data_IF_626796055995
#
_entry.id   IF_626796055995
#
_cell.length_a   1.000
_cell.length_b   1.000
_cell.length_c   1.000
_cell.angle_alpha   90.00
_cell.angle_beta   90.00
_cell.angle_gamma   90.00
#
_symmetry.space_group_name_H-M   'P 1'
#
loop_
_entity.id
_entity.type
_entity.pdbx_description
1 polymer ?
#
# COMPACT_ATOMS: atom_id res chain seq x y z
N UNK A 1 -10.02 35.43 1.97
CA UNK A 1 -10.55 34.64 0.49
C UNK A 1 -10.42 33.40 1.01
N UNK A 2 -11.40 32.29 1.44
CA UNK A 2 -11.13 31.30 1.87
C UNK A 2 -11.71 30.15 0.31
N UNK A 3 -10.79 29.01 0.92
CA UNK A 3 -11.10 27.76 -0.06
C UNK A 3 -10.30 27.76 -1.30
N UNK A 4 -8.85 26.62 -1.00
CA UNK A 4 -9.30 25.42 -1.90
C UNK A 4 -7.92 24.43 -1.69
N UNK A 5 -8.40 24.05 -0.63
CA UNK A 5 -7.55 22.70 -0.20
C UNK A 5 -8.35 21.77 -1.02
N UNK A 6 -7.64 21.95 -2.38
CA UNK A 6 -8.29 20.88 -3.41
C UNK A 6 -8.16 19.43 -3.17
N UNK A 7 -8.48 18.75 -2.52
CA UNK A 7 -8.80 17.24 -1.77
C UNK A 7 -9.29 16.76 -3.00
N UNK A 8 -8.66 15.36 -2.96
CA UNK A 8 -9.58 14.26 -4.39
C UNK A 8 -11.23 14.40 -4.17
N UNK A 9 -12.02 14.67 -5.22
CA UNK A 9 -13.21 15.05 -5.20
C UNK A 9 -13.66 13.25 -5.67
N UNK A 10 -13.92 12.46 -4.16
CA UNK A 10 -14.50 11.32 -4.85
C UNK A 10 -15.52 11.18 -5.11
N UNK A 11 -16.24 12.52 -5.09
CA UNK A 11 -17.34 11.81 -6.09
C UNK A 11 -17.86 12.71 -7.44
N UNK A 12 -16.94 13.34 -7.88
CA UNK A 12 -16.46 13.15 -9.30
C UNK A 12 -15.90 11.97 -9.79
N UNK A 13 -14.47 11.72 -9.24
CA UNK A 13 -14.15 9.94 -9.30
C UNK A 13 -15.01 9.10 -9.59
N UNK A 14 -16.70 9.14 -8.65
CA UNK A 14 -17.29 7.75 -9.28
C UNK A 14 -18.12 7.85 -10.28
N UNK A 15 -18.64 8.91 -10.84
CA UNK A 15 -19.30 9.40 -12.24
C UNK A 15 -18.75 9.20 -13.64
N UNK A 16 -17.05 8.96 -13.26
CA UNK A 16 -16.17 9.13 -14.36
C UNK A 16 -16.30 7.87 -15.29
N UNK A 17 -16.83 7.49 -16.69
CA UNK A 17 -17.13 6.53 -17.78
C UNK A 17 -16.13 6.46 -18.83
N UNK A 18 -16.23 5.45 -19.36
CA UNK A 18 -15.36 5.56 -20.54
C UNK A 18 -16.02 6.44 -21.57
N UNK A 19 -15.04 7.04 -22.29
CA UNK A 19 -15.22 8.07 -23.43
C UNK A 19 -15.54 9.47 -23.34
N UNK A 20 -15.64 9.84 -21.77
CA UNK A 20 -15.33 10.93 -20.69
C UNK A 20 -13.14 11.75 -21.30
N UNK A 21 -13.41 12.72 -21.39
CA UNK A 21 -11.63 13.76 -21.45
C UNK A 21 -11.22 13.21 -20.15
N UNK A 22 -9.65 13.29 -20.55
CA UNK A 22 -8.60 13.21 -19.69
C UNK A 22 -8.60 14.01 -18.43
N UNK A 23 -8.93 15.07 -18.96
CA UNK A 23 -9.38 16.60 -18.11
C UNK A 23 -10.42 16.46 -16.61
N UNK A 24 -11.21 15.57 -17.00
CA UNK A 24 -12.29 15.22 -15.60
C UNK A 24 -11.37 14.60 -14.79
N UNK A 25 -10.60 13.31 -15.27
CA UNK A 25 -9.72 12.71 -14.60
C UNK A 25 -8.68 13.54 -13.28
N UNK A 26 -8.11 14.65 -14.63
CA UNK A 26 -7.16 15.53 -13.78
C UNK A 26 -8.07 16.75 -12.75
N UNK A 27 -9.08 17.32 -13.15
CA UNK A 27 -10.21 18.00 -12.20
C UNK A 27 -10.80 16.94 -10.94
N UNK A 28 -10.85 15.84 -11.00
CA UNK A 28 -11.08 14.78 -9.68
C UNK A 28 -10.41 14.33 -8.89
N UNK A 29 -9.06 14.74 -9.55
CA UNK A 29 -8.10 13.75 -8.48
C UNK A 29 -6.97 15.27 -8.22
N UNK A 30 -7.90 16.52 -8.58
CA UNK A 30 -7.36 18.09 -7.76
C UNK A 30 -5.70 18.10 -7.49
N UNK A 31 -5.34 18.28 -6.44
CA UNK A 31 -3.48 18.31 -6.13
C UNK A 31 -2.75 16.63 -6.02
N UNK A 32 -3.63 15.82 -6.17
CA UNK A 32 -3.45 14.19 -6.54
C UNK A 32 -2.82 14.25 -7.95
N UNK A 33 -3.10 15.00 -9.14
CA UNK A 33 -2.24 14.90 -10.42
C UNK A 33 -1.28 15.24 -10.61
N UNK A 34 -0.61 14.29 -11.00
CA UNK A 34 0.60 14.43 -12.13
C UNK A 34 0.60 13.93 -13.11
N UNK A 35 1.57 14.52 -14.19
CA UNK A 35 1.51 14.27 -15.69
C UNK A 35 1.55 12.72 -15.82
N UNK A 36 1.12 12.16 -16.82
CA UNK A 36 1.02 10.97 -17.22
C UNK A 36 2.22 10.47 -17.80
N UNK A 37 3.28 9.71 -17.17
CA UNK A 37 4.36 9.19 -17.91
C UNK A 37 4.30 7.89 -18.35
N UNK A 38 4.89 8.20 -20.10
CA UNK A 38 4.82 7.56 -21.06
C UNK A 38 5.14 5.31 -20.99
N UNK A 39 6.17 5.61 -19.56
CA UNK A 39 6.28 4.57 -19.78
C UNK A 39 4.46 3.21 -19.06
N UNK A 40 3.46 4.05 -18.48
CA UNK A 40 2.61 3.86 -18.24
C UNK A 40 1.53 3.49 -18.94
N UNK A 41 1.70 3.71 -20.41
CA UNK A 41 0.74 3.29 -21.56
C UNK A 41 -0.44 4.02 -21.04
N UNK A 42 -0.87 5.20 -20.50
CA UNK A 42 -1.93 5.92 -20.53
C UNK A 42 -2.84 5.39 -18.83
N UNK A 43 -1.94 4.31 -18.54
CA UNK A 43 -2.38 4.19 -16.69
C UNK A 43 -1.98 5.43 -15.95
N UNK A 44 -3.12 5.52 -15.07
CA UNK A 44 -3.31 6.66 -13.75
C UNK A 44 -3.46 5.72 -12.45
N UNK A 45 -2.38 5.46 -11.52
CA UNK A 45 -2.46 4.69 -10.59
C UNK A 45 -2.00 5.50 -9.47
N UNK A 46 -1.82 6.36 -9.33
CA UNK A 46 -1.65 7.68 -8.31
C UNK A 46 -2.82 7.54 -7.22
N UNK A 47 -3.90 6.62 -7.25
CA UNK A 47 -5.18 7.06 -6.43
C UNK A 47 -5.59 5.47 -5.68
N UNK A 48 -4.29 4.30 -6.19
CA UNK A 48 -4.69 3.31 -5.98
C UNK A 48 -5.02 2.37 -4.67
N UNK A 49 -3.80 2.85 -4.00
CA UNK A 49 -3.35 2.20 -2.80
C UNK A 49 -4.12 3.52 -1.59
N UNK A 50 -4.28 4.40 -1.88
CA UNK A 50 -5.02 5.57 -1.16
C UNK A 50 -6.75 5.58 -0.90
N UNK A 51 -7.39 5.73 -2.61
CA UNK A 51 -8.96 5.72 -2.52
C UNK A 51 -9.15 4.91 -3.60
N UNK A 52 -8.74 3.20 -3.98
CA UNK A 52 -8.98 2.08 -4.54
C UNK A 52 -9.29 2.80 -6.14
N UNK A 53 -8.78 4.08 -6.59
CA UNK A 53 -9.18 4.12 -7.92
C UNK A 53 -7.64 4.18 -8.92
N UNK A 54 -8.30 3.67 -10.30
CA UNK A 54 -7.20 3.60 -11.19
C UNK A 54 -7.81 3.91 -12.60
N UNK A 55 -7.38 4.58 -13.36
CA UNK A 55 -8.03 5.04 -14.70
C UNK A 55 -6.96 4.67 -16.24
N UNK A 56 -7.22 4.47 -17.05
CA UNK A 56 -6.46 4.20 -18.57
C UNK A 56 -6.98 5.08 -19.22
N UNK A 57 -6.54 5.84 -19.75
CA UNK A 57 -6.38 6.98 -20.42
C UNK A 57 -6.12 6.58 -22.12
N UNK A 58 -6.99 6.40 -23.38
CA UNK A 58 -6.44 6.21 -24.13
C UNK A 58 -5.77 6.78 -25.58
N UNK A 59 -5.33 6.48 -26.67
CA UNK A 59 -4.17 7.71 -27.15
C UNK A 59 -4.81 8.58 -27.91
N UNK A 60 -6.59 8.97 -27.82
CA UNK A 60 -6.85 9.89 -28.01
C UNK A 60 -7.47 11.09 -27.15
N UNK A 61 -6.85 10.25 -25.68
CA UNK A 61 -6.82 11.14 -24.64
C UNK A 61 -8.53 10.78 -23.97
N UNK A 62 -9.17 10.35 -24.50
CA UNK A 62 -10.47 9.70 -23.34
C UNK A 62 -9.95 8.57 -22.58
N UNK A 63 -10.79 8.29 -21.55
CA UNK A 63 -11.44 7.19 -20.55
C UNK A 63 -11.21 6.38 -21.64
N UNK A 64 -10.42 4.88 -21.87
CA UNK A 64 -10.62 3.89 -22.35
C UNK A 64 -11.02 2.58 -20.88
N UNK A 65 -10.92 2.86 -19.78
CA UNK A 65 -10.90 1.95 -18.41
C UNK A 65 -10.96 2.59 -17.42
N UNK A 66 -11.59 2.29 -16.53
CA UNK A 66 -11.32 2.66 -14.64
C UNK A 66 -11.57 1.30 -13.77
N UNK A 67 -11.00 1.11 -13.10
CA UNK A 67 -11.50 0.28 -11.87
C UNK A 67 -11.40 1.23 -10.24
N UNK A 68 -12.35 0.46 -9.81
CA UNK A 68 -12.53 0.62 -8.38
C UNK A 68 -12.18 -0.42 -7.48
N UNK A 69 -11.50 -0.78 -6.41
CA UNK A 69 -11.33 -1.94 -5.26
C UNK A 69 -12.34 -1.47 -3.98
N UNK A 70 -11.83 -2.23 -2.89
CA UNK A 70 -12.53 -2.18 -1.86
C UNK A 70 -12.44 -1.00 -1.02
N UNK A 71 -10.77 0.36 -1.53
CA UNK A 71 -10.57 1.36 -0.87
C UNK A 71 -11.68 2.03 -1.09
N UNK A 72 -12.63 2.35 -2.09
CA UNK A 72 -12.93 2.99 -2.69
C UNK A 72 -14.71 3.17 -2.06
N UNK A 73 -15.13 4.01 -0.95
CA UNK A 73 -16.13 4.03 -0.26
C UNK A 73 -17.14 4.67 -0.77
N UNK A 74 -17.52 5.44 -2.00
CA UNK A 74 -18.35 5.55 -2.35
C UNK A 74 -19.00 4.91 -3.04
N UNK A 75 -20.67 4.69 -3.21
CA UNK A 75 -21.15 4.11 -4.46
C UNK A 75 -20.85 4.85 -5.78
N UNK A 76 -20.64 3.83 -6.53
CA UNK A 76 -20.17 3.81 -8.12
C UNK A 76 -21.77 3.65 -9.07
N UNK A 77 -22.42 4.22 -9.63
CA UNK A 77 -23.64 3.75 -10.08
C UNK A 77 -24.96 3.40 -9.06
N UNK A 78 -24.58 3.85 -7.93
CA UNK A 78 -25.51 3.21 -6.80
C UNK A 78 -25.49 1.92 -6.38
N UNK A 79 -24.05 1.62 -6.75
CA UNK A 79 -23.38 0.61 -6.59
C UNK A 79 -22.00 0.11 -5.38
N UNK A 80 -22.20 0.23 -4.03
CA UNK A 80 -21.47 0.74 -2.95
C UNK A 80 -20.51 -1.32 -2.66
N UNK A 81 -19.07 -0.95 -1.78
CA UNK A 81 -18.25 -1.79 -2.07
C UNK A 81 -18.47 -2.76 -0.54
N UNK A 82 -18.46 -3.93 -1.14
CA UNK A 82 -19.53 -4.91 0.15
C UNK A 82 -20.86 -5.21 0.10
N UNK A 83 -21.33 -4.29 -0.93
CA UNK A 83 -22.80 -5.09 -1.78
C UNK A 83 -23.00 -6.02 -1.56
N UNK A 84 -24.15 -6.96 -1.32
CA UNK A 84 -24.51 -8.50 -1.34
C UNK A 84 -25.15 -8.34 -2.57
N UNK A 85 -24.92 -9.96 -2.84
CA UNK A 85 -25.64 -9.60 -4.25
C UNK A 85 -26.61 -9.75 -4.46
N UNK A 86 -28.09 -10.34 -3.54
CA UNK A 86 -29.30 -10.20 -3.44
C UNK A 86 -29.67 -8.93 -3.66
N UNK A 87 -29.09 -7.64 -3.15
CA UNK A 87 -28.86 -6.25 -2.73
C UNK A 87 -28.46 -5.89 -4.39
N UNK A 88 -27.76 -6.11 -5.18
CA UNK A 88 -26.98 -5.61 -5.90
C UNK A 88 -28.02 -6.12 -7.12
N UNK A 89 -28.72 -7.13 -7.24
CA UNK A 89 -29.67 -7.68 -8.12
C UNK A 89 -31.06 -6.94 -7.82
N UNK A 90 -31.37 -6.10 -6.80
CA UNK A 90 -32.00 -5.75 -6.64
C UNK A 90 -32.20 -3.70 -7.65
N UNK A 91 -30.67 -3.98 -6.94
CA UNK A 91 -30.42 -2.37 -7.49
C UNK A 91 -29.69 -2.08 -9.06
N UNK A 92 -29.46 -3.27 -9.79
CA UNK A 92 -29.17 -3.24 -10.97
C UNK A 92 -29.79 -4.80 -11.53
N UNK A 93 -30.72 -4.52 -11.85
CA UNK A 93 -31.51 -5.87 -12.40
C UNK A 93 -31.05 -6.29 -13.51
N UNK A 94 -30.29 -5.50 -14.35
CA UNK A 94 -30.32 -5.55 -15.69
C UNK A 94 -28.56 -6.40 -15.85
N UNK A 95 -27.75 -6.20 -14.57
CA UNK A 95 -26.82 -6.52 -14.36
C UNK A 95 -26.56 -8.71 -14.39
N UNK A 96 -26.04 -9.20 -15.64
CA UNK A 96 -25.72 -10.33 -15.89
C UNK A 96 -24.89 -10.98 -15.07
N UNK A 97 -25.23 -11.61 -13.84
CA UNK A 97 -23.99 -12.30 -12.77
C UNK A 97 -23.63 -14.03 -13.73
N UNK A 98 -23.05 -14.19 -13.66
CA UNK A 98 -22.14 -15.50 -13.52
C UNK A 98 -22.27 -16.68 -12.29
N UNK A 99 -21.86 -18.05 -12.89
CA UNK A 99 -21.48 -18.63 -11.94
C UNK A 99 -19.91 -18.26 -11.54
N UNK A 100 -19.95 -19.25 -10.27
CA UNK A 100 -18.26 -19.05 -9.62
C UNK A 100 -17.20 -19.49 -10.54
N UNK A 101 -16.64 -18.24 -10.70
CA UNK A 101 -14.96 -18.34 -11.41
C UNK A 101 -14.31 -19.41 -11.58
N UNK A 102 -14.14 -20.56 -12.21
CA UNK A 102 -13.39 -22.39 -12.30
C UNK A 102 -11.59 -21.58 -11.46
N UNK A 103 -11.83 -22.58 -10.37
CA UNK A 103 -10.60 -22.42 -9.66
C UNK A 103 -10.79 -21.55 -8.64
N UNK A 104 -11.76 -20.11 -8.83
CA UNK A 104 -11.97 -19.83 -7.48
C UNK A 104 -13.29 -19.56 -6.96
N UNK A 105 -13.49 -20.47 -6.13
CA UNK A 105 -14.99 -20.81 -5.50
C UNK A 105 -15.23 -19.58 -4.49
N UNK A 106 -16.62 -18.98 -4.85
CA UNK A 106 -17.02 -17.85 -4.30
C UNK A 106 -16.68 -16.30 -4.67
N UNK A 107 -15.95 -16.45 -6.31
CA UNK A 107 -15.31 -15.18 -6.67
C UNK A 107 -16.84 -15.23 -8.69
N UNK A 108 -17.73 -14.13 -8.14
CA UNK A 108 -18.73 -14.58 -9.39
C UNK A 108 -18.25 -12.98 -9.95
N UNK A 109 -18.61 -13.07 -11.57
CA UNK A 109 -18.69 -11.58 -12.25
C UNK A 109 -19.76 -11.03 -12.61
N UNK A 110 -20.21 -10.16 -12.59
CA UNK A 110 -21.21 -9.63 -12.96
C UNK A 110 -20.84 -8.86 -14.17
N UNK A 111 -21.63 -8.77 -15.21
CA UNK A 111 -21.42 -7.89 -16.73
C UNK A 111 -22.69 -7.22 -16.78
N UNK A 112 -22.56 -5.90 -17.47
CA UNK A 112 -23.50 -5.28 -17.93
C UNK A 112 -23.36 -4.66 -19.32
N UNK A 113 -23.19 -4.73 -20.49
CA UNK A 113 -23.33 -3.85 -21.67
C UNK A 113 -24.07 -2.30 -21.77
N UNK A 114 -23.54 -1.18 -22.31
CA UNK A 114 -23.80 -0.19 -22.58
C UNK A 114 -24.30 0.54 -23.79
N UNK A 115 -25.32 1.22 -24.20
CA UNK A 115 -25.76 1.49 -25.72
C UNK A 115 -24.66 2.53 -25.95
N UNK A 116 -23.75 2.89 -25.33
CA UNK A 116 -22.58 3.95 -25.61
C UNK A 116 -21.35 2.81 -25.84
N UNK A 117 -21.66 1.74 -25.36
CA UNK A 117 -19.92 1.32 -26.41
C UNK A 117 -19.46 0.53 -25.66
N UNK A 118 -19.19 0.78 -24.32
CA UNK A 118 -18.69 0.47 -22.83
C UNK A 118 -19.25 -0.67 -22.04
N UNK A 119 -18.59 -1.75 -21.04
CA UNK A 119 -18.82 -2.72 -20.72
C UNK A 119 -18.78 -1.69 -18.74
N UNK A 120 -19.97 -2.67 -17.95
CA UNK A 120 -19.09 -2.53 -16.90
C UNK A 120 -19.12 -4.44 -16.12
N UNK A 121 -17.85 -4.30 -15.49
CA UNK A 121 -17.78 -5.53 -14.34
C UNK A 121 -18.00 -5.26 -13.51
N UNK A 122 -18.60 -6.57 -12.66
CA UNK A 122 -18.10 -5.98 -11.41
C UNK A 122 -17.79 -7.56 -10.51
N UNK A 123 -17.01 -7.47 -9.77
CA UNK A 123 -16.05 -8.99 -8.99
C UNK A 123 -17.16 -9.08 -8.01
N UNK A 124 -17.34 -9.80 -7.85
CA UNK A 124 -18.01 -10.74 -6.38
C UNK A 124 -17.29 -10.87 -5.79
N UNK A 125 -16.56 -11.52 -4.39
CA UNK A 125 -15.84 -12.24 -3.94
C UNK A 125 -16.62 -12.66 -2.31
N UNK A 126 -17.29 -13.46 -2.28
CA UNK A 126 -17.79 -14.03 -0.75
C UNK A 126 -19.23 -13.68 -1.00
N UNK A 127 -19.70 -13.63 -1.86
CA UNK A 127 -20.93 -12.92 -2.59
C UNK A 127 -21.46 -11.24 -2.58
N UNK A 128 -20.31 -10.61 -1.84
CA UNK A 128 -20.11 -9.28 -1.88
C UNK A 128 -19.76 -8.53 -2.41
N UNK A 129 -19.52 -7.41 -3.30
CA UNK A 129 -19.26 -6.57 -4.58
C UNK A 129 -18.10 -5.96 -3.66
N UNK A 130 -16.53 -6.50 -4.61
CA UNK A 130 -15.20 -6.25 -3.99
C UNK A 130 -14.26 -5.32 -5.04
N UNK A 131 -15.46 -5.47 -6.37
CA UNK A 131 -14.39 -4.57 -7.33
C UNK A 131 -15.56 -4.43 -8.24
N UNK A 132 -15.73 -2.83 -9.34
CA UNK A 132 -15.81 -1.95 -10.23
C UNK A 132 -15.14 -1.78 -11.01
N UNK A 133 -15.45 -2.44 -12.18
CA UNK A 133 -14.61 -1.82 -13.42
C UNK A 133 -15.59 -1.27 -14.71
N UNK A 134 -15.02 -0.32 -15.44
CA UNK A 134 -15.42 0.37 -16.47
C UNK A 134 -14.45 -0.04 -17.51
N UNK A 135 -15.08 -0.55 -19.22
CA UNK A 135 -14.18 -0.56 -20.41
C UNK A 135 -14.68 -0.68 -21.39
N UNK A 136 -14.29 0.37 -22.11
CA UNK A 136 -14.32 0.39 -23.50
C UNK A 136 -13.36 -0.89 -24.52
N UNK A 137 -14.16 -1.86 -25.07
CA UNK A 137 -13.28 -2.83 -25.49
C UNK A 137 -12.71 -2.10 -27.06
N UNK A 138 -12.76 -0.94 -27.01
CA UNK A 138 -12.43 -0.37 -28.91
C UNK A 138 -11.13 0.71 -28.13
N UNK A 139 -11.06 0.95 -27.39
CA UNK A 139 -10.04 1.70 -26.70
C UNK A 139 -8.88 1.21 -26.91
N UNK A 140 -7.82 1.93 -27.63
CA UNK A 140 -6.61 1.83 -28.31
C UNK A 140 -5.55 2.55 -27.25
N UNK A 141 -4.92 2.11 -26.55
CA UNK A 141 -3.71 2.66 -24.99
C UNK A 141 -2.03 3.05 -25.74
N UNK A 142 -1.70 4.19 -25.75
CA UNK A 142 -0.27 4.05 -25.96
C UNK A 142 0.49 2.88 -25.52
N UNK A 143 1.48 2.45 -26.74
CA UNK A 143 2.37 1.57 -25.93
C UNK A 143 3.27 1.86 -24.78
N UNK A 144 3.64 0.92 -23.81
CA UNK A 144 3.65 1.45 -22.90
C UNK A 144 5.51 1.23 -22.83
N UNK A 145 6.50 2.30 -22.61
CA UNK A 145 7.81 1.88 -22.86
C UNK A 145 8.83 1.68 -21.58
N UNK A 146 9.67 1.94 -21.40
CA UNK A 146 10.68 1.36 -20.29
C UNK A 146 10.21 2.71 -18.87
N UNK A 147 10.29 2.03 -17.80
CA UNK A 147 10.15 3.68 -16.86
C UNK A 147 11.70 4.09 -17.05
N UNK A 148 11.72 5.54 -17.24
CA UNK A 148 13.04 5.92 -16.40
C UNK A 148 14.05 5.65 -15.18
N UNK A 149 14.70 4.52 -15.58
CA UNK A 149 15.79 3.80 -14.07
C UNK A 149 17.21 5.04 -13.99
N UNK A 150 16.99 5.30 -13.10
CA UNK A 150 18.07 6.08 -12.64
C UNK A 150 19.23 5.37 -12.74
N UNK A 151 20.39 6.17 -12.98
CA UNK A 151 21.78 5.45 -12.46
C UNK A 151 21.80 4.83 -10.85
N UNK A 152 22.43 3.91 -10.89
CA UNK A 152 23.15 3.57 -9.55
C UNK A 152 24.18 3.99 -9.06
N UNK A 153 24.14 4.67 -7.81
CA UNK A 153 24.56 5.46 -7.21
C UNK A 153 24.92 5.50 -5.71
N UNK A 154 26.37 5.59 -5.47
CA UNK A 154 27.11 5.41 -4.15
C UNK A 154 27.08 3.94 -3.73
N UNK A 155 27.22 3.91 -2.48
CA UNK A 155 27.51 2.87 -1.50
C UNK A 155 26.17 2.12 -1.57
N UNK A 156 25.98 0.69 -1.24
CA UNK A 156 24.70 0.20 -0.80
C UNK A 156 24.01 0.31 0.63
N UNK A 157 23.04 0.70 0.19
CA UNK A 157 22.19 0.69 1.63
C UNK A 157 22.10 2.40 1.79
N UNK A 158 22.97 3.35 1.36
CA UNK A 158 22.94 4.49 1.84
C UNK A 158 21.63 5.37 0.99
N UNK A 159 21.11 6.38 2.09
CA UNK A 159 22.00 6.68 2.76
C UNK A 159 21.91 6.11 4.22
N UNK A 160 21.25 5.27 4.39
CA UNK A 160 20.88 4.35 5.67
C UNK A 160 22.55 3.20 5.88
N UNK A 161 22.37 2.96 7.19
CA UNK A 161 23.47 1.59 7.67
C UNK A 161 23.26 0.37 6.66
N UNK A 162 22.05 0.12 7.09
CA UNK A 162 21.68 -1.11 6.54
C UNK A 162 20.59 -1.31 4.92
N UNK A 163 21.42 -1.61 3.80
CA UNK A 163 20.81 -1.81 2.83
C UNK A 163 19.23 -2.42 2.72
N UNK A 164 19.18 -3.49 3.61
CA UNK A 164 17.27 -4.14 4.29
C UNK A 164 16.48 -2.72 4.66
N UNK A 165 17.00 -1.62 4.96
CA UNK A 165 16.16 -0.59 5.52
C UNK A 165 15.78 0.13 4.41
N UNK A 166 16.66 0.22 3.16
CA UNK A 166 17.04 0.94 2.04
C UNK A 166 15.74 0.13 1.35
N UNK A 167 15.44 -1.24 1.61
CA UNK A 167 14.41 -1.80 0.57
C UNK A 167 13.52 -1.30 1.48
N UNK A 168 13.16 -1.46 2.55
CA UNK A 168 11.34 -0.78 3.43
C UNK A 168 11.33 0.53 2.96
N UNK A 169 12.27 1.31 2.84
CA UNK A 169 11.72 2.47 2.64
C UNK A 169 11.72 2.59 0.89
N UNK A 170 12.00 1.95 -0.09
CA UNK A 170 11.86 1.84 -1.25
C UNK A 170 10.29 1.16 -1.36
N UNK A 171 10.20 0.15 -0.71
CA UNK A 171 8.34 -0.39 -0.88
C UNK A 171 7.55 0.49 -0.02
N UNK A 172 8.36 1.51 0.58
CA UNK A 172 7.26 2.42 1.31
C UNK A 172 7.07 3.57 -0.28
N UNK A 173 8.20 3.90 -0.68
CA UNK A 173 7.50 4.79 -2.00
C UNK A 173 7.32 4.26 -3.08
N UNK A 174 7.29 3.06 -3.10
CA UNK A 174 6.33 2.09 -4.10
C UNK A 174 4.96 2.60 -4.15
N UNK A 175 4.51 2.27 -3.39
CA UNK A 175 3.14 1.92 -1.78
C UNK A 175 2.57 3.71 -2.29
N UNK A 176 3.56 4.81 -1.99
CA UNK A 176 3.05 5.70 -1.99
C UNK A 176 3.02 6.51 -3.16
N UNK A 177 3.44 5.73 -4.50
CA UNK A 177 3.84 6.12 -5.71
C UNK A 177 4.80 7.69 -6.20
N UNK A 178 5.65 7.35 -5.28
CA UNK A 178 6.49 8.55 -5.20
C UNK A 178 7.82 8.01 -6.60
N UNK A 179 8.01 6.57 -6.47
CA UNK A 179 8.99 6.00 -7.74
C UNK A 179 8.17 5.44 -8.13
N UNK A 180 8.82 4.80 -9.37
CA UNK A 180 8.20 3.86 -10.17
C UNK A 180 9.65 2.56 -10.49
N UNK A 181 9.44 1.23 -10.42
CA UNK A 181 10.01 0.71 -11.36
C UNK A 181 9.53 -0.47 -12.24
N UNK A 182 7.98 -0.16 -12.33
CA UNK A 182 7.45 -0.34 -14.04
C UNK A 182 7.25 -1.97 -13.48
N UNK A 183 7.25 -2.67 -13.72
CA UNK A 183 7.13 -4.82 -13.41
C UNK A 183 8.54 -5.48 -13.14
N UNK A 184 8.29 -6.24 -12.10
CA UNK A 184 9.64 -6.93 -11.99
C UNK A 184 10.49 -7.49 -13.03
N UNK A 185 8.99 -7.22 -14.04
CA UNK A 185 10.32 -8.17 -14.86
C UNK A 185 11.42 -7.08 -15.80
N UNK A 186 10.27 -6.01 -16.63
CA UNK A 186 10.96 -4.57 -16.82
C UNK A 186 12.09 -4.35 -16.03
N UNK A 187 12.51 -4.71 -14.76
CA UNK A 187 13.39 -3.80 -13.80
C UNK A 187 14.74 -4.68 -14.22
N UNK A 188 14.52 -6.16 -14.28
CA UNK A 188 15.04 -7.30 -14.69
C UNK A 188 15.70 -7.41 -15.94
N UNK A 189 15.16 -6.73 -16.69
CA UNK A 189 15.21 -6.82 -18.21
C UNK A 189 16.27 -5.81 -18.09
N UNK A 190 16.06 -4.38 -17.59
CA UNK A 190 16.81 -3.70 -17.59
C UNK A 190 18.12 -3.72 -17.00
N UNK A 191 18.76 -4.46 -15.88
CA UNK A 191 19.74 -4.77 -15.05
C UNK A 191 20.88 -6.17 -15.36
N UNK A 192 19.58 -6.55 -16.31
CA UNK A 192 20.51 -8.04 -17.13
C UNK A 192 20.79 -7.50 -18.54
N UNK A 193 20.31 -6.06 -19.04
CA UNK A 193 20.33 -5.85 -20.88
C UNK A 193 19.87 -7.30 -21.56
N UNK A 194 18.99 -7.80 -21.19
CA UNK A 194 18.07 -9.22 -21.22
C UNK A 194 17.10 -9.20 -21.17
N UNK A 195 16.28 -9.64 -22.34
CA UNK A 195 14.64 -10.23 -22.01
C UNK A 195 14.77 -11.34 -20.64
N UNK A 196 13.68 -11.15 -19.51
CA UNK A 196 13.50 -12.15 -18.32
C UNK A 196 12.62 -12.70 -18.48
N UNK A 197 11.87 -14.10 -18.22
CA UNK A 197 11.00 -15.06 -17.85
C UNK A 197 10.64 -15.12 -16.43
N UNK A 198 10.06 -14.57 -15.91
CA UNK A 198 9.91 -14.51 -14.44
C UNK A 198 9.60 -16.26 -13.82
N UNK A 199 8.58 -16.76 -14.37
CA UNK A 199 7.97 -18.01 -14.73
C UNK A 199 9.47 -18.97 -14.07
N UNK A 200 10.03 -18.76 -15.00
CA UNK A 200 11.30 -19.51 -15.26
C UNK A 200 12.24 -19.27 -14.08
N UNK A 201 12.91 -18.10 -14.36
CA UNK A 201 13.78 -17.51 -13.31
C UNK A 201 13.56 -16.75 -12.34
N UNK A 202 12.43 -16.54 -11.86
CA UNK A 202 11.91 -15.68 -10.43
C UNK A 202 12.16 -16.39 -9.09
N UNK A 203 12.93 -17.84 -8.96
CA UNK A 203 12.53 -18.65 -7.79
C UNK A 203 13.63 -18.27 -6.85
N UNK A 204 14.88 -17.49 -7.28
CA UNK A 204 15.58 -17.16 -6.48
C UNK A 204 16.26 -15.77 -6.49
N UNK A 205 16.65 -14.87 -5.57
CA UNK A 205 17.11 -13.84 -5.84
C UNK A 205 18.05 -13.42 -6.79
N UNK A 206 17.83 -12.36 -7.50
CA UNK A 206 18.62 -11.74 -8.58
C UNK A 206 19.16 -10.69 -7.85
N UNK A 207 20.92 -11.09 -8.23
CA UNK A 207 21.73 -10.34 -7.32
C UNK A 207 22.02 -9.08 -8.18
N UNK A 208 22.09 -8.61 -9.61
CA UNK A 208 21.85 -7.69 -10.17
C UNK A 208 21.07 -6.52 -10.04
N UNK A 209 19.31 -7.31 -9.47
CA UNK A 209 18.04 -5.72 -9.15
C UNK A 209 18.09 -5.80 -7.89
N UNK A 210 18.94 -6.71 -6.92
CA UNK A 210 19.77 -6.76 -5.61
C UNK A 210 20.47 -5.08 -5.61
N UNK A 211 21.64 -4.85 -5.80
CA UNK A 211 22.60 -4.37 -6.00
C UNK A 211 22.07 -2.86 -6.58
N UNK A 212 21.37 -3.11 -7.60
CA UNK A 212 20.56 -1.84 -8.01
C UNK A 212 19.37 -1.01 -7.01
N UNK A 213 19.20 -1.58 -6.30
CA UNK A 213 17.64 -1.26 -5.68
C UNK A 213 18.66 -0.78 -4.25
N UNK A 214 19.76 -1.63 -3.84
CA UNK A 214 20.60 -1.35 -2.44
C UNK A 214 21.44 0.25 -2.73
N UNK A 215 21.62 0.85 -4.24
CA UNK A 215 22.32 1.31 -4.49
C UNK A 215 21.12 2.64 -5.72
N UNK A 216 19.90 2.34 -5.80
CA UNK A 216 19.10 3.10 -6.12
C UNK A 216 19.16 4.29 -5.17
N UNK A 217 19.19 5.71 -6.19
CA UNK A 217 19.39 7.14 -5.50
C UNK A 217 18.25 7.55 -5.00
N UNK A 218 18.17 8.05 -3.82
CA UNK A 218 17.32 8.78 -2.79
C UNK A 218 17.97 10.11 -2.55
N UNK A 219 17.05 10.91 -3.08
CA UNK A 219 16.71 12.35 -2.71
C UNK A 219 16.29 12.53 -1.29
N UNK A 220 17.20 13.68 -0.41
CA UNK A 220 16.39 14.49 0.87
C UNK A 220 14.59 14.29 0.46
N UNK A 221 14.41 15.06 -0.76
CA UNK A 221 13.07 15.50 -1.19
C UNK A 221 12.10 13.93 -1.22
N UNK A 222 12.84 12.98 -1.92
CA UNK A 222 11.88 11.60 -1.95
C UNK A 222 11.79 11.23 -0.12
N UNK A 223 12.72 11.48 0.44
CA UNK A 223 12.92 10.89 1.95
C UNK A 223 11.87 11.86 2.78
N UNK A 224 11.61 12.84 2.30
CA UNK A 224 10.47 13.90 3.45
C UNK A 224 8.92 13.68 2.49
N UNK A 225 8.92 12.41 1.69
CA UNK A 225 7.71 12.52 1.38
C UNK A 225 6.88 10.63 1.67
N UNK A 226 8.05 10.36 2.54
CA UNK A 226 7.77 8.94 3.11
C UNK A 226 7.44 9.16 4.58
N UNK A 227 5.62 8.92 4.49
CA UNK A 227 4.93 9.39 5.71
C UNK A 227 4.41 7.89 6.13
N UNK A 228 4.52 6.15 5.73
CA UNK A 228 4.65 5.19 6.42
C UNK A 228 5.13 4.46 6.00
N UNK A 229 6.11 3.48 7.47
CA UNK A 229 7.05 2.15 6.93
C UNK A 229 6.41 1.46 7.54
N UNK A 230 6.26 0.02 6.96
CA UNK A 230 6.21 -1.23 7.74
C UNK A 230 7.45 -2.50 6.74
N UNK A 231 7.74 -2.96 8.12
CA UNK A 231 8.66 -4.41 8.17
C UNK A 231 7.81 -5.54 7.73
N UNK A 232 7.48 -5.92 6.66
CA UNK A 232 6.51 -7.59 6.76
C UNK A 232 7.45 -7.53 5.10
N UNK A 233 7.52 -8.87 5.16
CA UNK A 233 7.65 -9.64 4.45
C UNK A 233 6.71 -9.87 2.37
N UNK A 234 5.57 -8.75 2.86
CA UNK A 234 4.71 -8.65 1.80
C UNK A 234 5.20 -7.55 0.75
N UNK A 235 6.40 -6.67 1.61
CA UNK A 235 6.79 -5.22 1.11
C UNK A 235 6.76 -5.96 -0.56
N UNK A 236 6.22 -4.29 -1.31
CA UNK A 236 6.21 -4.04 -3.07
C UNK A 236 7.61 -4.51 -3.37
N UNK A 237 8.54 -3.74 -2.96
CA UNK A 237 10.10 -3.77 -3.34
C UNK A 237 10.46 -5.28 -3.39
N UNK A 238 10.20 -6.01 -2.35
CA UNK A 238 11.08 -7.61 -2.31
C UNK A 238 10.68 -8.25 -3.89
N UNK A 239 9.75 -8.28 -4.63
CA UNK A 239 9.02 -8.81 -5.91
C UNK A 239 10.63 -8.81 -6.80
N UNK A 240 10.91 -7.73 -6.94
CA UNK A 240 11.93 -6.95 -7.82
C UNK A 240 12.82 -7.72 -7.53
N UNK A 241 13.64 -8.00 -6.32
CA UNK A 241 14.59 -9.01 -5.95
C UNK A 241 14.55 -10.14 -5.60
N UNK A 242 13.74 -11.09 -5.64
CA UNK A 242 13.09 -12.52 -5.40
C UNK A 242 11.77 -12.41 -5.61
N UNK A 243 11.09 -12.96 -7.38
CA UNK A 243 10.01 -12.59 -7.35
C UNK A 243 9.11 -13.76 -6.68
N UNK A 244 9.30 -14.53 -6.75
CA UNK A 244 8.33 -15.78 -5.70
C UNK A 244 8.76 -15.89 -4.20
N UNK A 245 9.60 -14.70 -3.77
CA UNK A 245 9.82 -14.84 -2.41
C UNK A 245 8.62 -15.58 -1.43
N UNK A 246 8.50 -16.09 -0.17
CA UNK A 246 7.32 -15.99 0.28
C UNK A 246 7.12 -15.10 1.44
N UNK A 247 8.39 -14.92 1.83
CA UNK A 247 8.36 -13.84 2.95
C UNK A 247 8.68 -13.98 4.33
N UNK A 248 9.07 -15.78 4.33
CA UNK A 248 9.48 -15.93 5.88
C UNK A 248 10.62 -16.54 6.14
N UNK A 249 11.19 -16.23 5.47
CA UNK A 249 13.37 -16.60 5.65
C UNK A 249 13.81 -14.94 6.22
N UNK A 250 14.75 -15.28 6.76
CA UNK A 250 15.70 -14.09 7.40
C UNK A 250 16.50 -12.77 5.82
N UNK A 251 16.11 -13.21 5.43
CA UNK A 251 17.31 -12.84 3.76
C UNK A 251 17.09 -11.22 3.90
N UNK A 252 15.97 -10.56 4.15
CA UNK A 252 15.59 -9.01 4.91
C UNK A 252 15.48 -8.30 5.59
N UNK A 253 16.12 -9.40 6.71
CA UNK A 253 16.16 -9.16 7.81
C UNK A 253 16.60 -7.36 8.17
N UNK A 254 15.83 -6.47 8.98
CA UNK A 254 16.83 -5.27 9.23
C UNK A 254 17.23 -5.28 10.79
N UNK A 255 18.78 -5.01 10.71
CA UNK A 255 19.53 -4.89 11.80
C UNK A 255 19.80 -3.87 12.82
N UNK A 256 19.92 -3.02 11.48
CA UNK A 256 19.96 -1.50 12.00
C UNK A 256 19.14 -0.26 11.19
N UNK A 257 18.51 0.23 12.40
CA UNK A 257 17.68 1.54 12.02
C UNK A 257 18.21 3.03 11.69
N UNK A 258 19.87 3.11 11.93
CA UNK A 258 20.72 4.62 12.11
C UNK A 258 19.92 4.90 9.85
N UNK A 259 19.85 5.72 10.20
CA UNK A 259 19.47 6.79 8.95
C UNK A 259 17.93 6.63 8.77
N UNK A 260 17.19 6.11 9.19
CA UNK A 260 15.38 6.39 9.39
C UNK A 260 15.15 7.39 9.60
N UNK A 261 15.70 8.18 10.71
CA UNK A 261 15.52 9.62 10.65
C UNK A 261 15.14 10.85 9.65
N UNK A 262 16.12 10.40 9.12
CA UNK A 262 15.74 11.41 7.41
C UNK A 262 14.64 11.00 6.54
N UNK A 263 13.51 10.21 7.50
CA UNK A 263 12.39 10.08 6.94
C UNK A 263 10.95 11.01 7.93
N UNK A 264 11.38 12.27 7.75
CA UNK A 264 10.87 12.95 8.80
C UNK A 264 9.34 13.41 9.19
N UNK A 265 9.26 13.06 7.88
CA UNK A 265 7.23 13.05 7.75
C UNK A 265 6.76 12.02 8.29
N UNK A 266 7.26 10.82 8.56
CA UNK A 266 7.00 9.51 9.38
C UNK A 266 5.80 9.74 10.20
N UNK A 267 4.28 9.52 9.89
CA UNK A 267 2.51 9.36 10.42
C UNK A 267 3.14 7.90 11.24
N UNK A 268 3.16 6.61 10.41
CA UNK A 268 2.60 5.55 10.86
C UNK A 268 4.16 4.13 10.90
N UNK A 269 4.30 3.63 12.05
CA UNK A 269 5.66 2.61 11.41
C UNK A 269 5.20 1.05 12.20
N UNK A 270 5.27 0.30 11.42
CA UNK A 270 4.56 -1.00 11.86
C UNK A 270 5.89 -2.03 11.73
N UNK A 271 6.43 -2.70 12.90
CA UNK A 271 7.19 -3.60 12.94
C UNK A 271 6.80 -5.11 12.89
N UNK A 272 6.14 -5.68 11.85
CA UNK A 272 5.42 -6.77 11.75
C UNK A 272 6.27 -8.28 11.74
N UNK A 273 7.09 -8.25 10.67
CA UNK A 273 8.29 -8.91 10.82
C UNK A 273 9.58 -7.96 10.46
N UNK A 274 10.51 -9.02 9.97
CA UNK A 274 11.66 -8.97 9.30
C UNK A 274 12.36 -7.62 10.16
N UNK A 275 12.32 -7.42 11.32
CA UNK A 275 13.10 -6.81 12.13
C UNK A 275 13.04 -7.09 13.53
N UNK A 276 13.84 -6.80 14.52
CA UNK A 276 14.11 -7.38 16.04
C UNK A 276 12.99 -6.53 16.85
N UNK A 277 13.39 -6.71 17.89
CA UNK A 277 12.30 -5.90 18.87
C UNK A 277 12.98 -4.48 18.97
N UNK A 278 11.84 -3.44 19.10
CA UNK A 278 12.00 -1.93 18.53
C UNK A 278 12.44 -1.42 19.82
N UNK A 279 13.49 -0.99 19.98
CA UNK A 279 14.06 0.47 20.59
C UNK A 279 13.25 1.85 20.74
N UNK A 280 12.50 2.46 20.83
CA UNK A 280 11.04 3.18 21.41
C UNK A 280 12.21 4.43 20.96
N UNK A 281 13.29 4.65 21.67
CA UNK A 281 13.97 5.66 22.04
C UNK A 281 14.58 6.18 20.37
N UNK A 282 14.32 5.28 19.32
CA UNK A 282 14.86 5.30 18.22
C UNK A 282 13.67 6.19 17.56
N UNK A 283 12.44 6.15 17.57
CA UNK A 283 11.46 6.66 17.45
C UNK A 283 10.84 8.18 18.10
N UNK A 284 11.71 8.91 18.86
CA UNK A 284 11.48 9.76 19.39
C UNK A 284 11.69 10.95 18.43
N UNK A 285 12.54 11.01 17.40
CA UNK A 285 12.89 12.05 16.48
C UNK A 285 11.56 12.55 15.51
N UNK A 286 10.56 11.18 15.35
CA UNK A 286 9.63 11.38 14.40
C UNK A 286 8.40 12.09 15.30
N UNK A 287 8.06 13.68 14.82
CA UNK A 287 7.26 14.92 15.53
C UNK A 287 6.17 14.37 15.13
N UNK A 288 6.11 13.54 13.46
CA UNK A 288 4.96 13.49 12.95
C UNK A 288 4.10 12.23 13.67
N UNK A 289 4.61 10.79 14.02
CA UNK A 289 4.52 9.64 14.56
C UNK A 289 3.14 9.49 15.32
N UNK A 290 1.68 9.09 14.35
CA UNK A 290 0.80 8.61 15.05
C UNK A 290 0.37 7.74 15.21
N UNK A 291 0.42 6.71 14.29
CA UNK A 291 0.18 5.23 14.56
C UNK A 291 1.76 4.47 14.56
N UNK A 292 1.72 3.15 15.47
CA UNK A 292 2.88 2.59 15.84
C UNK A 292 2.30 1.00 16.42
N UNK A 293 2.58 0.06 15.15
CA UNK A 293 2.06 -1.06 15.24
C UNK A 293 3.28 -2.07 15.56
N UNK A 294 3.93 -2.84 16.91
CA UNK A 294 4.68 -3.63 16.76
C UNK A 294 4.24 -4.95 17.52
N UNK A 295 4.84 -5.96 16.48
CA UNK A 295 4.65 -7.35 16.24
C UNK A 295 5.86 -7.94 16.90
N UNK A 296 6.89 -7.54 16.68
CA UNK A 296 7.91 -7.91 16.87
C UNK A 296 8.89 -7.95 18.39
N UNK A 297 7.77 -7.18 19.08
CA UNK A 297 8.35 -6.98 20.31
C UNK A 297 8.66 -5.39 20.51
N UNK A 298 9.01 -4.66 21.81
CA UNK A 298 9.18 -3.48 21.86
C UNK A 298 10.51 -3.70 23.41
N UNK A 299 11.17 -2.49 23.39
CA UNK A 299 12.32 -2.22 24.20
C UNK A 299 12.03 -0.68 24.33
N UNK A 300 11.69 -0.19 25.93
CA UNK A 300 11.68 1.12 26.15
C UNK A 300 10.38 1.53 26.40
N UNK A 301 9.60 0.92 26.05
CA UNK A 301 8.32 1.56 26.08
C UNK A 301 7.64 2.61 27.22
N UNK A 302 8.32 2.95 28.24
CA UNK A 302 8.43 4.33 28.52
C UNK A 302 8.64 5.46 27.89
N UNK A 303 9.50 5.20 27.21
CA UNK A 303 9.08 6.58 26.11
C UNK A 303 8.09 6.48 24.75
N UNK A 304 7.28 5.84 24.98
CA UNK A 304 5.91 5.95 24.30
C UNK A 304 5.37 7.69 24.56
N UNK A 305 5.53 7.96 25.98
CA UNK A 305 5.17 9.05 26.79
C UNK A 305 5.39 10.47 25.88
N UNK A 306 6.51 9.90 25.71
CA UNK A 306 7.63 11.24 24.81
C UNK A 306 7.26 11.05 23.28
N UNK A 307 6.49 10.76 22.87
CA UNK A 307 5.53 10.95 21.00
C UNK A 307 4.61 11.43 21.62
N UNK A 308 4.83 13.23 20.84
CA UNK A 308 3.45 13.65 21.07
C UNK A 308 1.95 13.80 20.28
N UNK A 309 2.58 13.29 19.22
CA UNK A 309 1.56 12.99 18.16
C UNK A 309 0.61 11.83 17.71
N UNK A 310 1.05 11.23 18.81
CA UNK A 310 0.74 9.31 18.87
C UNK A 310 -0.76 9.28 19.69
N UNK A 311 -1.66 8.87 18.13
CA UNK A 311 -3.03 8.39 18.19
C UNK A 311 -3.47 7.14 18.42
N UNK A 312 -2.39 6.18 18.29
CA UNK A 312 -2.56 4.74 18.19
C UNK A 312 -1.62 3.85 18.39
N UNK A 313 -1.18 2.65 19.32
CA UNK A 313 -0.47 2.39 19.64
C UNK A 313 -0.87 0.56 20.01
N UNK A 314 -0.21 -0.26 18.87
CA UNK A 314 -0.46 -1.72 18.98
C UNK A 314 0.26 -2.47 19.30
N UNK A 315 0.71 -3.33 20.14
CA UNK A 315 1.88 -4.73 20.77
C UNK A 315 1.36 -5.67 20.80
N UNK A 316 2.08 -6.60 20.18
CA UNK A 316 2.01 -8.08 20.21
C UNK A 316 2.98 -8.44 20.68
N UNK A 317 3.11 -8.58 22.54
CA UNK A 317 3.88 -8.97 22.87
C UNK A 317 3.99 -9.61 24.54
N UNK A 318 4.52 -10.96 24.58
CA UNK A 318 4.21 -12.08 25.34
C UNK A 318 4.41 -11.34 27.03
N UNK A 319 5.65 -10.84 27.05
CA UNK A 319 6.11 -10.01 28.01
C UNK A 319 5.53 -8.88 28.57
N UNK A 320 5.00 -7.78 27.32
CA UNK A 320 4.49 -6.05 28.05
C UNK A 320 3.37 -6.86 28.02
N UNK A 321 2.35 -7.87 27.37
CA UNK A 321 1.05 -8.17 27.88
C UNK A 321 1.13 -8.87 29.24
N UNK A 322 1.77 -9.62 29.59
CA UNK A 322 2.27 -10.14 30.99
C UNK A 322 2.17 -9.03 32.15
N UNK A 323 3.08 -7.79 31.87
CA UNK A 323 3.62 -6.94 32.35
C UNK A 323 1.74 -6.18 32.84
N UNK A 324 1.48 -5.96 31.46
CA UNK A 324 0.15 -4.72 31.55
C UNK A 324 -1.11 -5.37 32.22
N UNK A 325 -1.14 -6.50 31.78
CA UNK A 325 -2.15 -7.03 32.57
C UNK A 325 -2.46 -7.21 34.23
N UNK A 326 -1.47 -6.42 34.82
CA UNK A 326 -0.88 -6.48 36.12
C UNK A 326 -1.06 -4.95 36.59
N UNK A 327 -1.96 -5.00 37.52
CA UNK A 327 -2.17 -3.35 38.18
C UNK A 327 -0.88 -3.08 38.85
N UNK A 328 -0.42 -1.59 39.08
CA UNK A 328 1.13 -1.31 39.35
C UNK A 328 2.01 -1.76 38.91
N UNK A 329 2.51 -2.31 37.96
CA UNK A 329 3.39 -2.34 37.11
C UNK A 329 3.65 -1.02 36.08
N UNK A 330 4.83 -1.28 35.78
CA UNK A 330 5.52 0.08 34.95
C UNK A 330 5.14 -0.11 32.98
N UNK A 331 4.79 -1.17 33.34
CA UNK A 331 4.12 -1.17 31.46
C UNK A 331 2.46 -0.83 31.67
N UNK A 332 1.91 -1.03 32.80
CA UNK A 332 0.58 -0.73 33.26
C UNK A 332 0.48 0.80 32.91
N UNK A 333 1.63 1.11 34.20
CA UNK A 333 1.25 2.92 34.06
C UNK A 333 1.58 3.80 32.69
N UNK A 334 2.12 2.87 31.77
CA UNK A 334 3.00 3.74 30.47
C UNK A 334 1.46 3.83 29.66
N UNK A 335 0.60 2.54 29.37
CA UNK A 335 -0.34 2.85 28.53
C UNK A 335 -1.40 3.15 29.06
N UNK A 336 -1.84 2.96 30.61
CA UNK A 336 -3.06 3.83 31.38
C UNK A 336 -2.68 5.82 31.17
N UNK A 337 -1.62 6.23 31.28
CA UNK A 337 -1.21 7.21 30.66
C UNK A 337 -1.33 7.52 29.63
N UNK A 338 -1.26 7.28 28.22
CA UNK A 338 -1.49 7.03 27.27
C UNK A 338 -2.82 6.76 26.69
N UNK A 339 -3.91 6.30 27.63
CA UNK A 339 -5.27 6.27 27.09
C UNK A 339 -5.77 7.10 28.28
N UNK A 340 -5.02 7.87 29.29
CA UNK A 340 -5.72 9.17 29.69
C UNK A 340 -4.91 10.47 28.63
N UNK A 341 -4.53 10.06 27.76
CA UNK A 341 -4.53 11.24 27.04
C UNK A 341 -4.90 11.08 25.61
N UNK A 342 -5.88 10.07 25.52
CA UNK A 342 -6.82 9.64 24.69
C UNK A 342 -5.66 8.92 23.39
N UNK A 343 -5.02 8.27 23.31
CA UNK A 343 -4.16 7.31 22.59
C UNK A 343 -5.34 6.09 22.87
N UNK A 344 -5.06 5.39 21.46
CA UNK A 344 -6.24 4.20 21.01
C UNK A 344 -4.88 3.35 22.04
N UNK A 345 -4.94 2.32 22.39
CA UNK A 345 -4.31 1.46 23.21
C UNK A 345 -4.73 0.03 22.69
N UNK A 346 -3.71 -0.86 22.26
CA UNK A 346 -3.93 -2.22 21.86
C UNK A 346 -3.14 -3.05 22.38
N UNK A 347 -3.45 -4.07 23.39
CA UNK A 347 -1.83 -4.43 23.72
C UNK A 347 -2.27 -6.33 23.72
N UNK A 348 -1.90 -7.07 23.32
CA UNK A 348 -2.23 -8.68 23.07
C UNK A 348 -0.91 -9.70 23.10
N UNK A 349 -0.96 -10.82 23.67
CA UNK A 349 0.10 -11.77 23.64
C UNK A 349 0.43 -11.83 21.97
N UNK A 350 1.46 -12.52 21.54
CA UNK A 350 1.60 -13.73 21.09
C UNK A 350 1.42 -14.51 20.64
N UNK A 351 1.72 -15.24 21.67
CA UNK A 351 1.52 -17.20 21.67
C UNK A 351 0.31 -18.05 22.03
N UNK A 352 -0.50 -18.27 20.86
CA UNK A 352 -1.52 -19.40 21.01
C UNK A 352 -1.83 -19.99 22.19
N UNK A 353 -2.92 -19.65 23.09
CA UNK A 353 -3.45 -20.00 24.00
C UNK A 353 -5.09 -20.17 24.58
N UNK A 354 -5.97 -20.91 24.62
CA UNK A 354 -6.91 -21.31 24.49
C UNK A 354 -7.64 -21.57 25.58
N UNK A 355 -8.64 -20.68 26.60
CA UNK A 355 -9.29 -19.57 25.95
C UNK A 355 -8.20 -18.50 25.53
N UNK A 356 -8.43 -18.04 24.32
CA UNK A 356 -7.83 -16.64 24.17
C UNK A 356 -8.28 -15.72 25.30
N UNK A 357 -7.09 -15.21 26.10
CA UNK A 357 -7.61 -13.79 26.79
C UNK A 357 -7.90 -12.66 26.34
N UNK A 358 -8.63 -11.36 26.86
CA UNK A 358 -8.72 -10.15 25.98
C UNK A 358 -7.41 -9.55 25.69
N UNK A 359 -7.93 -8.73 24.69
CA UNK A 359 -7.08 -7.27 24.71
C UNK A 359 -7.12 -6.95 25.94
N UNK A 360 -5.51 -5.93 25.91
CA UNK A 360 -5.34 -4.74 27.18
C UNK A 360 -6.10 -3.85 26.30
N UNK A 361 -7.00 -2.87 26.17
CA UNK A 361 -7.58 -1.81 25.80
C UNK A 361 -8.11 -0.85 26.12
#
# INVERSE_FOLDING_TARGET
MAALNESVDVAALAVLRPGMPMAKVQAAMGSAWKPLAAHKGGKIDLLENSHGFVAWIDENGFIGMLNYDHRFLRPVEGIAMGMKIEQLRAAMPSLEIGDDIPMMRGVRMGVRHYPEGYTLRIRLTLETVNEIGFSNPAAEYPEPTEPPYPAAAGIPGAPFADPNLKLVVLSSLLDAKQIDLGTPAQLATHVLGRAVDLESEGYEIMPEAQDYLARYPLTNELLTTVEEIAFDGGGSVYRYVWHFWDGEDDVFNVTDLSGIELCRNLKSFSAISMIGKIDIRTLLSFGRLEYLSLSTGADHIETLLGLPTLKEVRVLDDEIYDEVTKVGTPARRVFDTLKDRGVRVWVHWVSATEPTPPAFE
#
